data_IF_973301570898
#
_entry.id   IF_973301570898
#
_cell.length_a   1.000
_cell.length_b   1.000
_cell.length_c   1.000
_cell.angle_alpha   90.00
_cell.angle_beta   90.00
_cell.angle_gamma   90.00
#
_symmetry.space_group_name_H-M   'P 1'
#
loop_
_entity.id
_entity.type
_entity.pdbx_description
1 polymer ?
2 non-polymer ?
3 non-polymer ?
4 water ?
#
# COMPACT_ATOMS: atom_id res chain seq x y z
N UNK A 11 -16.92 -16.38 -4.75
CA UNK A 11 -16.90 -16.11 -3.28
C UNK A 11 -17.79 -17.11 -2.54
N UNK A 12 -17.39 -17.38 -1.29
CA UNK A 12 -18.21 -18.06 -0.33
C UNK A 12 -19.31 -17.12 0.17
N UNK A 13 -20.56 -17.62 0.14
CA UNK A 13 -21.70 -16.92 0.71
C UNK A 13 -21.81 -17.34 2.18
N UNK A 14 -21.77 -16.37 3.08
CA UNK A 14 -21.73 -16.67 4.50
C UNK A 14 -23.07 -16.28 5.11
N UNK A 15 -23.60 -17.18 5.95
CA UNK A 15 -24.88 -16.94 6.59
C UNK A 15 -24.68 -15.92 7.71
N UNK A 16 -25.55 -14.90 7.89
CA UNK A 16 -25.36 -13.90 8.95
C UNK A 16 -25.28 -14.38 10.40
N UNK A 17 -25.87 -15.55 10.67
CA UNK A 17 -25.85 -16.11 12.01
C UNK A 17 -24.43 -16.53 12.37
N UNK A 18 -23.55 -16.66 11.35
CA UNK A 18 -22.17 -17.07 11.54
C UNK A 18 -21.23 -15.90 11.85
N UNK A 19 -21.75 -14.66 11.86
CA UNK A 19 -20.94 -13.45 11.95
C UNK A 19 -21.46 -12.56 13.07
N UNK A 20 -20.57 -12.16 14.00
CA UNK A 20 -20.90 -11.11 14.95
C UNK A 20 -19.95 -9.91 14.81
N UNK A 21 -20.53 -8.72 14.64
CA UNK A 21 -19.80 -7.47 14.63
C UNK A 21 -19.57 -7.00 16.07
N UNK A 22 -18.34 -6.62 16.43
CA UNK A 22 -18.05 -6.24 17.80
C UNK A 22 -17.67 -4.76 17.89
N UNK A 23 -16.67 -4.35 17.12
CA UNK A 23 -16.08 -3.03 17.35
C UNK A 23 -15.83 -2.38 16.00
N UNK A 24 -16.19 -1.11 15.86
CA UNK A 24 -15.90 -0.33 14.68
C UNK A 24 -14.39 -0.09 14.60
N UNK A 25 -13.77 -0.35 13.44
CA UNK A 25 -12.34 -0.15 13.25
C UNK A 25 -12.07 0.78 12.07
N UNK A 26 -13.11 1.18 11.34
CA UNK A 26 -12.98 2.05 10.19
C UNK A 26 -14.37 2.48 9.76
N UNK A 27 -14.48 3.62 9.06
CA UNK A 27 -15.79 4.11 8.66
C UNK A 27 -15.69 5.20 7.58
N UNK A 31 -19.86 2.97 4.14
CA UNK A 31 -20.29 2.17 5.31
C UNK A 31 -19.24 2.18 6.41
N UNK A 32 -19.24 1.13 7.26
CA UNK A 32 -18.19 0.97 8.27
C UNK A 32 -17.51 -0.39 8.14
N UNK A 33 -16.36 -0.48 8.82
CA UNK A 33 -15.61 -1.72 9.01
C UNK A 33 -15.59 -2.04 10.49
N UNK A 34 -15.80 -3.33 10.78
CA UNK A 34 -15.83 -3.84 12.14
C UNK A 34 -14.83 -4.96 12.30
N UNK A 35 -14.24 -5.04 13.49
CA UNK A 35 -13.71 -6.28 14.00
C UNK A 35 -14.89 -7.11 14.53
N UNK A 36 -14.83 -8.40 14.24
CA UNK A 36 -15.84 -9.33 14.68
C UNK A 36 -15.32 -10.76 14.69
N UNK A 37 -16.26 -11.71 14.86
CA UNK A 37 -15.96 -13.12 14.91
C UNK A 37 -16.81 -13.84 13.87
N UNK A 38 -16.19 -14.82 13.21
CA UNK A 38 -16.81 -15.72 12.24
C UNK A 38 -16.82 -17.12 12.83
N UNK A 39 -18.00 -17.73 12.89
CA UNK A 39 -18.18 -19.11 13.29
C UNK A 39 -18.88 -19.87 12.18
N UNK A 40 -18.10 -20.54 11.30
CA UNK A 40 -18.66 -21.35 10.23
C UNK A 40 -19.44 -22.54 10.81
N UNK A 45 -14.16 -22.73 17.91
CA UNK A 45 -14.09 -22.79 16.43
C UNK A 45 -14.45 -21.44 15.79
N UNK A 46 -14.33 -20.34 16.55
CA UNK A 46 -14.63 -19.01 16.06
C UNK A 46 -13.35 -18.23 15.79
N UNK A 47 -13.33 -17.44 14.70
CA UNK A 47 -12.10 -16.78 14.29
C UNK A 47 -12.34 -15.27 14.13
N UNK A 48 -11.36 -14.40 14.44
CA UNK A 48 -11.53 -12.95 14.27
C UNK A 48 -11.52 -12.65 12.78
N UNK A 49 -12.34 -11.67 12.38
CA UNK A 49 -12.49 -11.23 11.00
C UNK A 49 -12.72 -9.73 10.99
N UNK A 50 -12.52 -9.11 9.84
CA UNK A 50 -13.03 -7.78 9.59
C UNK A 50 -14.29 -7.91 8.75
N UNK A 51 -15.22 -6.98 8.95
CA UNK A 51 -16.55 -6.99 8.36
C UNK A 51 -16.88 -5.60 7.83
N UNK A 52 -17.02 -5.48 6.51
CA UNK A 52 -17.37 -4.20 5.90
C UNK A 52 -18.83 -4.27 5.45
N UNK A 53 -19.65 -3.28 5.83
CA UNK A 53 -21.07 -3.25 5.45
C UNK A 53 -21.34 -2.21 4.36
N UNK A 54 -22.31 -2.46 3.47
CA UNK A 54 -22.80 -1.41 2.59
C UNK A 54 -23.74 -0.43 3.33
N UNK A 58 -28.44 1.83 -1.29
CA UNK A 58 -27.30 1.86 -2.23
C UNK A 58 -27.89 1.74 -3.63
N UNK A 59 -27.18 2.30 -4.59
CA UNK A 59 -27.57 2.30 -6.00
C UNK A 59 -27.08 1.01 -6.64
N UNK A 60 -27.50 0.78 -7.91
CA UNK A 60 -26.93 -0.31 -8.70
C UNK A 60 -25.41 -0.14 -8.82
N UNK A 61 -24.90 1.08 -9.08
CA UNK A 61 -23.47 1.32 -9.19
C UNK A 61 -22.73 0.97 -7.89
N UNK A 62 -23.30 1.41 -6.76
CA UNK A 62 -22.74 1.07 -5.46
C UNK A 62 -22.66 -0.45 -5.26
N UNK A 63 -23.73 -1.18 -5.62
CA UNK A 63 -23.74 -2.62 -5.43
C UNK A 63 -22.68 -3.30 -6.31
N UNK A 64 -22.61 -2.89 -7.58
CA UNK A 64 -21.67 -3.45 -8.53
C UNK A 64 -20.25 -3.18 -8.03
N UNK A 65 -19.96 -1.96 -7.56
CA UNK A 65 -18.65 -1.61 -7.02
C UNK A 65 -18.33 -2.37 -5.75
N UNK A 66 -19.29 -2.52 -4.82
CA UNK A 66 -19.08 -3.19 -3.55
C UNK A 66 -18.83 -4.68 -3.79
N UNK A 67 -19.75 -5.35 -4.49
CA UNK A 67 -19.58 -6.77 -4.75
C UNK A 67 -18.45 -6.99 -5.75
N UNK A 68 -18.15 -5.95 -6.53
CA UNK A 68 -17.04 -5.97 -7.48
C UNK A 68 -15.69 -6.11 -6.76
N UNK A 69 -15.54 -5.35 -5.68
CA UNK A 69 -14.36 -5.37 -4.85
C UNK A 69 -14.21 -6.75 -4.23
N UNK A 70 -15.30 -7.31 -3.70
CA UNK A 70 -15.27 -8.67 -3.16
C UNK A 70 -14.87 -9.68 -4.26
N UNK A 71 -15.43 -9.53 -5.44
CA UNK A 71 -15.14 -10.44 -6.54
C UNK A 71 -13.66 -10.39 -6.90
N UNK A 72 -13.08 -9.18 -6.99
CA UNK A 72 -11.67 -9.00 -7.25
C UNK A 72 -10.88 -9.68 -6.14
N UNK A 73 -11.15 -9.38 -4.86
CA UNK A 73 -10.38 -9.96 -3.77
C UNK A 73 -10.49 -11.50 -3.82
N UNK A 74 -11.67 -12.02 -4.10
CA UNK A 74 -11.89 -13.46 -4.12
C UNK A 74 -11.17 -14.15 -5.28
N UNK A 75 -10.72 -13.40 -6.30
CA UNK A 75 -9.99 -13.96 -7.43
C UNK A 75 -8.53 -14.18 -7.08
N UNK A 76 -8.07 -13.57 -5.98
CA UNK A 76 -6.66 -13.60 -5.63
C UNK A 76 -6.42 -14.55 -4.44
N UNK A 77 -5.25 -15.19 -4.49
CA UNK A 77 -4.75 -16.06 -3.44
C UNK A 77 -3.24 -15.86 -3.33
N UNK A 78 -2.83 -14.99 -2.39
CA UNK A 78 -1.43 -14.63 -2.23
C UNK A 78 -1.22 -14.17 -0.78
N UNK A 79 -0.09 -14.53 -0.19
CA UNK A 79 0.28 -14.19 1.18
C UNK A 79 0.19 -12.69 1.46
N UNK A 80 0.48 -11.84 0.44
CA UNK A 80 0.59 -10.40 0.63
C UNK A 80 -0.60 -9.65 0.03
N UNK A 81 -1.73 -10.36 -0.09
CA UNK A 81 -2.99 -9.79 -0.54
C UNK A 81 -4.05 -10.21 0.47
N UNK A 82 -4.80 -9.23 0.95
CA UNK A 82 -5.83 -9.48 1.94
C UNK A 82 -6.74 -10.61 1.47
N UNK A 83 -6.98 -11.54 2.40
CA UNK A 83 -7.75 -12.74 2.12
C UNK A 83 -9.22 -12.50 2.42
N UNK A 84 -10.05 -12.81 1.43
CA UNK A 84 -11.49 -12.77 1.56
C UNK A 84 -11.96 -14.09 2.18
N UNK A 85 -12.78 -14.01 3.25
CA UNK A 85 -13.47 -15.16 3.79
C UNK A 85 -14.79 -15.41 3.04
N UNK A 86 -15.51 -14.35 2.68
CA UNK A 86 -16.76 -14.51 1.97
C UNK A 86 -17.58 -13.25 2.01
N UNK A 87 -18.85 -13.35 1.54
CA UNK A 87 -19.73 -12.20 1.46
C UNK A 87 -21.06 -12.59 2.05
N UNK A 88 -21.80 -11.57 2.52
CA UNK A 88 -23.24 -11.71 2.71
C UNK A 88 -23.90 -10.84 1.64
N UNK A 89 -24.47 -11.52 0.65
CA UNK A 89 -25.09 -10.85 -0.48
C UNK A 89 -26.57 -11.18 -0.56
N UNK A 90 -27.02 -12.29 0.08
CA UNK A 90 -28.42 -12.72 -0.02
C UNK A 90 -29.29 -11.98 0.98
N UNK A 91 -28.66 -11.32 1.95
CA UNK A 91 -29.35 -10.58 2.99
C UNK A 91 -28.78 -9.17 2.98
N UNK A 92 -29.47 -8.24 3.64
CA UNK A 92 -29.10 -6.84 3.65
C UNK A 92 -29.06 -6.38 5.10
N UNK A 93 -28.10 -5.51 5.50
CA UNK A 93 -27.10 -4.94 4.59
C UNK A 93 -26.13 -6.00 4.06
N UNK A 94 -25.60 -5.80 2.86
CA UNK A 94 -24.60 -6.69 2.31
C UNK A 94 -23.28 -6.45 3.04
N UNK A 95 -22.45 -7.50 3.11
CA UNK A 95 -21.21 -7.43 3.87
C UNK A 95 -20.10 -8.16 3.13
N UNK A 96 -18.88 -7.65 3.35
CA UNK A 96 -17.64 -8.34 2.98
C UNK A 96 -16.91 -8.77 4.25
N UNK A 97 -16.40 -10.01 4.24
CA UNK A 97 -15.76 -10.56 5.43
C UNK A 97 -14.34 -10.97 5.03
N UNK A 98 -13.34 -10.37 5.70
CA UNK A 98 -11.95 -10.66 5.39
C UNK A 98 -11.24 -11.17 6.64
N UNK A 99 -10.00 -11.62 6.46
CA UNK A 99 -9.11 -11.79 7.60
C UNK A 99 -9.01 -10.47 8.38
N UNK A 100 -8.71 -10.58 9.68
CA UNK A 100 -8.53 -9.41 10.52
C UNK A 100 -7.04 -9.15 10.68
N UNK A 101 -6.62 -7.92 10.36
CA UNK A 101 -5.22 -7.56 10.33
C UNK A 101 -4.95 -6.76 11.61
N UNK A 102 -4.24 -7.41 12.55
CA UNK A 102 -4.22 -7.00 13.96
C UNK A 102 -3.63 -5.60 14.18
N UNK A 103 -2.74 -5.19 13.30
CA UNK A 103 -2.00 -3.95 13.42
C UNK A 103 -2.54 -2.87 12.50
N UNK A 104 -3.60 -3.15 11.75
CA UNK A 104 -4.27 -2.09 11.01
C UNK A 104 -3.45 -1.53 9.83
N UNK A 105 -3.73 -0.28 9.49
CA UNK A 105 -3.17 0.38 8.31
C UNK A 105 -1.71 0.77 8.57
N UNK A 106 -0.87 0.51 7.57
CA UNK A 106 0.58 0.65 7.69
C UNK A 106 0.97 2.10 8.00
N UNK A 107 0.28 3.08 7.41
CA UNK A 107 0.67 4.47 7.63
C UNK A 107 0.56 4.86 9.12
N UNK A 108 -0.62 4.59 9.68
CA UNK A 108 -0.89 4.88 11.08
C UNK A 108 -0.02 4.06 12.02
N UNK A 109 0.19 2.78 11.69
CA UNK A 109 1.02 1.89 12.44
C UNK A 109 2.46 2.42 12.54
N UNK A 110 3.04 2.81 11.39
CA UNK A 110 4.41 3.32 11.39
C UNK A 110 4.50 4.57 12.29
N UNK A 111 3.52 5.46 12.20
CA UNK A 111 3.55 6.74 12.91
C UNK A 111 3.37 6.54 14.42
N UNK A 112 2.70 5.45 14.80
CA UNK A 112 2.52 5.10 16.21
C UNK A 112 3.69 4.27 16.77
N UNK A 113 4.61 3.82 15.92
CA UNK A 113 5.65 2.88 16.33
C UNK A 113 6.98 3.40 15.85
N UNK A 114 7.11 4.73 15.82
CA UNK A 114 8.29 5.36 15.28
C UNK A 114 9.55 4.83 15.96
N UNK A 115 10.51 4.36 15.16
CA UNK A 115 11.82 3.93 15.64
C UNK A 115 11.86 2.49 16.18
N UNK A 116 10.73 1.77 16.21
CA UNK A 116 10.61 0.53 17.00
C UNK A 116 11.05 -0.73 16.21
N UNK A 117 11.44 -0.61 14.93
CA UNK A 117 11.83 -1.77 14.13
C UNK A 117 13.27 -1.70 13.67
N UNK A 118 13.86 -2.85 13.38
CA UNK A 118 15.15 -2.90 12.73
C UNK A 118 15.02 -2.54 11.24
N UNK A 119 16.13 -2.15 10.64
CA UNK A 119 16.19 -1.91 9.20
C UNK A 119 15.77 -3.18 8.43
N UNK A 120 16.25 -4.34 8.88
CA UNK A 120 15.90 -5.59 8.23
C UNK A 120 14.38 -5.83 8.28
N UNK A 121 13.74 -5.56 9.43
CA UNK A 121 12.28 -5.68 9.52
C UNK A 121 11.59 -4.76 8.51
N UNK A 122 12.02 -3.50 8.45
CA UNK A 122 11.39 -2.57 7.52
C UNK A 122 11.51 -3.06 6.07
N UNK A 123 12.71 -3.53 5.70
CA UNK A 123 12.95 -4.04 4.35
C UNK A 123 12.09 -5.27 4.05
N UNK A 124 11.91 -6.12 5.07
CA UNK A 124 11.04 -7.29 4.97
C UNK A 124 9.59 -6.90 4.69
N UNK A 125 9.12 -5.83 5.34
CA UNK A 125 7.78 -5.32 5.10
C UNK A 125 7.64 -4.91 3.62
N UNK A 126 8.66 -4.21 3.11
CA UNK A 126 8.65 -3.78 1.73
C UNK A 126 8.71 -4.96 0.76
N UNK A 127 9.46 -6.01 1.11
CA UNK A 127 9.50 -7.16 0.21
C UNK A 127 8.10 -7.76 0.07
N UNK A 128 7.40 -7.88 1.20
CA UNK A 128 6.05 -8.43 1.22
C UNK A 128 5.09 -7.62 0.34
N UNK A 129 5.19 -6.31 0.45
CA UNK A 129 4.32 -5.45 -0.36
C UNK A 129 4.65 -5.63 -1.85
N UNK A 130 5.97 -5.68 -2.15
CA UNK A 130 6.43 -5.90 -3.51
C UNK A 130 5.97 -7.25 -4.09
N UNK A 131 6.00 -8.30 -3.27
CA UNK A 131 5.50 -9.59 -3.69
C UNK A 131 4.00 -9.54 -4.02
N UNK A 132 3.21 -8.89 -3.15
CA UNK A 132 1.79 -8.71 -3.43
C UNK A 132 1.55 -7.97 -4.75
N UNK A 133 2.32 -6.88 -4.93
CA UNK A 133 2.18 -6.07 -6.15
C UNK A 133 2.62 -6.84 -7.39
N UNK A 134 3.69 -7.64 -7.29
CA UNK A 134 4.07 -8.48 -8.43
C UNK A 134 2.93 -9.39 -8.85
N UNK A 135 2.26 -9.99 -7.88
CA UNK A 135 1.17 -10.90 -8.12
C UNK A 135 0.03 -10.15 -8.82
N UNK A 136 -0.36 -8.98 -8.29
CA UNK A 136 -1.43 -8.21 -8.91
C UNK A 136 -1.06 -7.88 -10.37
N UNK A 137 0.17 -7.40 -10.56
CA UNK A 137 0.59 -6.94 -11.87
C UNK A 137 0.56 -8.09 -12.87
N UNK A 138 0.99 -9.26 -12.37
CA UNK A 138 1.04 -10.42 -13.26
C UNK A 138 -0.36 -10.96 -13.55
N UNK A 139 -1.29 -10.68 -12.62
CA UNK A 139 -2.69 -11.01 -12.81
C UNK A 139 -3.42 -9.93 -13.62
N UNK A 140 -2.68 -8.97 -14.20
CA UNK A 140 -3.23 -7.89 -15.02
C UNK A 140 -4.14 -6.96 -14.22
N UNK A 141 -3.80 -6.74 -12.95
CA UNK A 141 -4.53 -5.82 -12.11
C UNK A 141 -3.61 -4.63 -11.81
N UNK A 142 -4.02 -3.43 -12.24
CA UNK A 142 -3.36 -2.17 -11.93
C UNK A 142 -4.09 -1.52 -10.75
N UNK A 143 -3.37 -1.32 -9.64
CA UNK A 143 -3.98 -0.88 -8.41
C UNK A 143 -4.48 0.55 -8.50
N UNK A 144 -3.59 1.46 -8.95
CA UNK A 144 -3.86 2.91 -9.10
C UNK A 144 -3.77 3.71 -7.80
N UNK A 145 -3.83 3.03 -6.64
CA UNK A 145 -3.94 3.75 -5.39
C UNK A 145 -3.03 3.12 -4.33
N UNK A 146 -1.83 2.74 -4.76
CA UNK A 146 -0.90 2.13 -3.82
C UNK A 146 -0.24 3.19 -2.93
N UNK A 147 -0.42 3.02 -1.63
CA UNK A 147 0.02 3.93 -0.58
C UNK A 147 0.05 3.16 0.74
N UNK A 148 0.80 3.65 1.71
CA UNK A 148 0.84 3.00 3.03
C UNK A 148 -0.57 2.91 3.65
N UNK A 149 -1.44 3.87 3.35
CA UNK A 149 -2.79 3.83 3.95
C UNK A 149 -3.59 2.63 3.44
N UNK A 150 -3.19 2.07 2.31
CA UNK A 150 -3.97 0.99 1.69
C UNK A 150 -3.29 -0.37 1.88
N UNK A 151 -2.27 -0.39 2.73
CA UNK A 151 -1.61 -1.62 3.15
C UNK A 151 -1.96 -1.90 4.63
N UNK A 152 -2.21 -3.17 4.94
CA UNK A 152 -2.47 -3.58 6.32
C UNK A 152 -1.37 -4.50 6.82
N UNK A 153 -1.24 -4.55 8.16
CA UNK A 153 -0.17 -5.24 8.88
C UNK A 153 -0.78 -6.22 9.87
N UNK A 154 -0.32 -7.48 9.83
CA UNK A 154 -0.78 -8.48 10.79
C UNK A 154 0.22 -8.64 11.92
N UNK A 155 -0.09 -9.55 12.86
CA UNK A 155 0.73 -9.74 14.05
C UNK A 155 2.02 -10.51 13.77
N UNK A 156 2.31 -10.91 12.51
CA UNK A 156 3.62 -11.40 12.09
C UNK A 156 4.41 -10.35 11.30
N UNK A 157 3.92 -9.10 11.31
CA UNK A 157 4.51 -7.97 10.60
C UNK A 157 4.38 -8.15 9.08
N UNK A 158 3.45 -9.02 8.63
CA UNK A 158 3.23 -9.23 7.23
C UNK A 158 2.37 -8.09 6.72
N UNK A 159 2.83 -7.49 5.62
CA UNK A 159 2.14 -6.39 4.95
C UNK A 159 1.37 -6.95 3.74
N UNK A 160 0.09 -6.58 3.67
CA UNK A 160 -0.81 -7.03 2.62
C UNK A 160 -1.49 -5.85 1.97
N UNK A 161 -1.49 -5.86 0.64
CA UNK A 161 -2.27 -4.91 -0.15
C UNK A 161 -3.76 -5.14 0.11
N UNK A 162 -4.52 -4.09 0.46
CA UNK A 162 -5.73 -4.33 1.25
C UNK A 162 -6.88 -3.43 0.89
N UNK A 163 -6.82 -2.67 -0.22
CA UNK A 163 -7.95 -1.84 -0.62
C UNK A 163 -8.17 -1.96 -2.12
N UNK A 164 -9.31 -2.58 -2.50
CA UNK A 164 -9.59 -2.84 -3.91
C UNK A 164 -10.84 -2.07 -4.31
N UNK A 165 -11.06 -0.91 -3.69
CA UNK A 165 -12.18 -0.03 -3.99
C UNK A 165 -12.16 0.43 -5.44
N UNK A 166 -13.33 0.39 -6.10
CA UNK A 166 -13.41 0.50 -7.55
C UNK A 166 -13.74 1.91 -8.02
N UNK A 167 -14.59 2.63 -7.28
CA UNK A 167 -14.92 4.00 -7.65
C UNK A 167 -13.82 4.92 -7.14
N UNK A 168 -12.75 5.08 -7.93
CA UNK A 168 -11.61 5.90 -7.57
C UNK A 168 -11.31 6.88 -8.70
N UNK A 169 -11.04 8.14 -8.34
CA UNK A 169 -10.67 9.17 -9.28
C UNK A 169 -9.52 9.96 -8.66
N UNK A 170 -8.67 10.54 -9.52
CA UNK A 170 -7.55 11.36 -9.08
C UNK A 170 -8.10 12.63 -8.43
N UNK A 171 -7.58 12.93 -7.23
CA UNK A 171 -7.66 14.25 -6.62
C UNK A 171 -7.51 15.35 -7.67
N UNK A 172 -8.41 16.35 -7.61
CA UNK A 172 -8.34 17.51 -8.48
C UNK A 172 -8.54 17.13 -9.96
N UNK A 173 -9.18 15.99 -10.24
CA UNK A 173 -9.33 15.60 -11.63
C UNK A 173 -9.95 16.78 -12.38
N UNK A 184 -9.97 11.18 -3.91
CA UNK A 184 -9.78 9.71 -3.79
C UNK A 184 -8.28 9.43 -3.98
N UNK A 185 -7.77 9.43 -5.22
CA UNK A 185 -6.36 9.07 -5.39
C UNK A 185 -5.49 10.31 -5.31
N UNK A 186 -4.54 10.38 -4.36
CA UNK A 186 -3.73 11.58 -4.18
C UNK A 186 -2.68 11.69 -5.26
N UNK A 187 -2.52 12.92 -5.72
CA UNK A 187 -1.51 13.29 -6.69
C UNK A 187 -0.12 12.83 -6.30
N UNK A 188 0.28 13.07 -5.05
CA UNK A 188 1.70 12.98 -4.70
C UNK A 188 2.16 11.53 -4.55
N UNK A 189 1.24 10.55 -4.67
CA UNK A 189 1.60 9.14 -4.75
C UNK A 189 1.61 8.63 -6.19
N UNK A 190 1.15 9.47 -7.14
CA UNK A 190 0.87 9.01 -8.50
C UNK A 190 2.02 9.34 -9.45
N UNK A 191 2.26 8.42 -10.40
CA UNK A 191 3.28 8.61 -11.42
C UNK A 191 2.92 9.78 -12.36
N UNK A 192 3.92 10.49 -12.90
CA UNK A 192 3.69 11.65 -13.79
C UNK A 192 2.79 11.35 -15.00
N UNK A 193 2.95 10.19 -15.62
CA UNK A 193 2.17 9.85 -16.81
C UNK A 193 0.71 9.59 -16.44
N UNK A 194 0.44 9.15 -15.20
CA UNK A 194 -0.92 8.89 -14.79
C UNK A 194 -1.62 10.22 -14.56
N UNK A 195 -0.92 11.17 -13.93
CA UNK A 195 -1.40 12.53 -13.82
C UNK A 195 -1.56 13.19 -15.19
N UNK A 196 -0.50 13.19 -16.00
CA UNK A 196 -0.45 13.98 -17.22
C UNK A 196 -1.43 13.51 -18.29
N UNK A 197 -1.53 12.19 -18.53
CA UNK A 197 -2.40 11.71 -19.60
C UNK A 197 -3.15 10.42 -19.25
N UNK A 198 -3.36 10.21 -17.94
CA UNK A 198 -4.27 9.20 -17.43
C UNK A 198 -3.79 7.78 -17.76
N UNK A 199 -2.48 7.60 -17.91
CA UNK A 199 -1.93 6.27 -18.17
C UNK A 199 -1.53 5.58 -16.86
N UNK A 200 -2.45 4.79 -16.33
CA UNK A 200 -2.22 3.96 -15.17
C UNK A 200 -1.90 2.55 -15.63
N UNK A 201 -0.72 2.07 -15.24
CA UNK A 201 -0.21 0.74 -15.54
C UNK A 201 0.52 0.22 -14.30
N UNK A 202 0.98 -1.05 -14.36
CA UNK A 202 1.83 -1.55 -13.30
C UNK A 202 3.10 -0.69 -13.13
N UNK A 203 3.57 0.01 -14.17
CA UNK A 203 4.73 0.87 -14.05
C UNK A 203 4.45 2.14 -13.22
N UNK A 204 3.21 2.64 -13.32
CA UNK A 204 2.79 3.72 -12.46
C UNK A 204 2.60 3.23 -11.02
N UNK A 205 2.21 1.96 -10.86
CA UNK A 205 2.19 1.38 -9.52
C UNK A 205 3.60 1.26 -8.94
N UNK A 206 4.61 0.98 -9.78
CA UNK A 206 5.98 0.93 -9.29
C UNK A 206 6.38 2.29 -8.73
N UNK A 207 6.02 3.40 -9.42
CA UNK A 207 6.28 4.73 -8.90
C UNK A 207 5.71 4.83 -7.50
N UNK A 208 4.45 4.44 -7.38
CA UNK A 208 3.76 4.52 -6.11
C UNK A 208 4.48 3.69 -5.05
N UNK A 209 4.95 2.49 -5.44
CA UNK A 209 5.70 1.65 -4.54
C UNK A 209 6.97 2.36 -4.03
N UNK A 210 7.67 3.09 -4.89
CA UNK A 210 8.79 3.92 -4.49
C UNK A 210 8.39 4.89 -3.37
N UNK A 211 7.20 5.49 -3.47
CA UNK A 211 6.70 6.38 -2.44
C UNK A 211 6.45 5.60 -1.16
N UNK A 212 5.88 4.38 -1.27
CA UNK A 212 5.65 3.55 -0.11
C UNK A 212 6.97 3.18 0.58
N UNK A 213 7.99 2.85 -0.24
CA UNK A 213 9.30 2.60 0.33
C UNK A 213 9.74 3.78 1.22
N UNK A 214 9.55 5.01 0.73
CA UNK A 214 9.97 6.20 1.46
C UNK A 214 9.11 6.36 2.72
N UNK A 215 7.81 6.08 2.61
CA UNK A 215 6.93 6.08 3.79
C UNK A 215 7.46 5.13 4.87
N UNK A 216 7.79 3.90 4.46
CA UNK A 216 8.19 2.91 5.44
C UNK A 216 9.53 3.32 6.06
N UNK A 217 10.51 3.74 5.26
CA UNK A 217 11.83 4.02 5.79
C UNK A 217 11.84 5.29 6.65
N UNK A 218 10.81 6.14 6.52
CA UNK A 218 10.69 7.34 7.32
C UNK A 218 9.73 7.17 8.49
N UNK A 219 9.20 5.98 8.70
CA UNK A 219 8.15 5.73 9.70
C UNK A 219 6.92 6.61 9.51
N UNK A 220 6.50 6.76 8.23
CA UNK A 220 5.21 7.37 7.97
C UNK A 220 5.24 8.89 7.85
N UNK A 221 6.37 9.40 7.42
CA UNK A 221 6.42 10.84 7.08
C UNK A 221 5.53 11.05 5.85
N UNK A 222 4.91 12.22 5.75
CA UNK A 222 4.13 12.58 4.57
C UNK A 222 5.04 13.01 3.42
N UNK A 223 4.97 12.31 2.26
CA UNK A 223 5.80 12.69 1.10
C UNK A 223 5.61 14.15 0.73
N UNK A 224 6.73 14.88 0.58
CA UNK A 224 6.80 16.24 0.06
C UNK A 224 6.28 17.22 1.10
N UNK A 225 5.97 16.75 2.33
CA UNK A 225 5.49 17.60 3.42
C UNK A 225 4.45 18.60 3.00
N UNK A 226 4.70 19.91 3.14
CA UNK A 226 3.63 20.85 2.94
C UNK A 226 3.63 21.40 1.50
N UNK A 227 4.45 20.86 0.58
CA UNK A 227 4.39 21.31 -0.82
C UNK A 227 2.96 21.12 -1.31
N UNK A 228 2.43 22.10 -2.07
CA UNK A 228 1.14 21.94 -2.73
C UNK A 228 1.25 20.89 -3.82
N UNK A 229 0.09 20.40 -4.27
CA UNK A 229 0.05 19.47 -5.40
C UNK A 229 0.82 20.03 -6.59
N UNK A 230 0.63 21.31 -6.93
CA UNK A 230 1.27 21.87 -8.11
C UNK A 230 2.78 22.08 -7.89
N UNK A 231 3.20 22.41 -6.66
CA UNK A 231 4.61 22.45 -6.32
C UNK A 231 5.26 21.06 -6.47
N UNK A 232 4.55 20.00 -6.06
CA UNK A 232 5.09 18.65 -6.17
C UNK A 232 5.30 18.31 -7.65
N UNK A 233 4.27 18.57 -8.45
CA UNK A 233 4.32 18.23 -9.88
C UNK A 233 5.41 18.99 -10.60
N UNK A 234 5.56 20.29 -10.30
CA UNK A 234 6.61 21.10 -10.87
C UNK A 234 8.00 20.59 -10.47
N UNK A 235 8.13 20.23 -9.18
CA UNK A 235 9.40 19.74 -8.69
C UNK A 235 9.77 18.43 -9.39
N UNK A 236 8.81 17.51 -9.47
CA UNK A 236 9.05 16.22 -10.13
C UNK A 236 9.45 16.46 -11.58
N UNK A 237 8.71 17.33 -12.28
CA UNK A 237 8.98 17.57 -13.71
C UNK A 237 10.36 18.20 -13.95
N UNK A 238 10.88 18.96 -12.97
CA UNK A 238 12.19 19.59 -13.02
C UNK A 238 13.30 18.65 -12.55
N UNK A 239 12.98 17.38 -12.20
CA UNK A 239 13.99 16.40 -11.84
C UNK A 239 14.22 16.19 -10.34
N UNK A 240 13.49 16.90 -9.49
CA UNK A 240 13.64 16.72 -8.06
C UNK A 240 12.95 15.45 -7.65
N UNK A 241 13.47 14.80 -6.61
CA UNK A 241 12.80 13.68 -5.98
C UNK A 241 12.85 13.83 -4.46
N UNK A 242 12.07 12.96 -3.78
CA UNK A 242 12.08 12.92 -2.32
C UNK A 242 13.49 12.72 -1.79
N UNK A 243 13.87 13.45 -0.71
CA UNK A 243 15.20 13.35 -0.15
C UNK A 243 15.43 12.05 0.62
N UNK A 244 16.69 11.68 0.75
CA UNK A 244 17.12 10.48 1.44
C UNK A 244 16.52 10.40 2.85
N UNK A 245 15.83 9.30 3.24
CA UNK A 245 15.41 9.11 4.63
C UNK A 245 16.64 9.00 5.51
N UNK A 246 16.43 9.32 6.80
CA UNK A 246 17.47 9.23 7.83
C UNK A 246 17.91 7.77 7.95
N UNK A 247 19.23 7.52 8.01
CA UNK A 247 19.74 6.20 8.29
C UNK A 247 19.18 5.18 7.32
N UNK A 248 19.00 5.59 6.05
CA UNK A 248 18.46 4.72 5.01
C UNK A 248 19.61 4.00 4.30
N UNK A 249 19.55 2.66 4.16
CA UNK A 249 20.55 1.93 3.39
C UNK A 249 20.64 2.49 1.98
N UNK A 250 21.87 2.63 1.51
CA UNK A 250 22.14 3.11 0.16
C UNK A 250 21.38 2.28 -0.86
N UNK A 251 21.39 0.96 -0.73
CA UNK A 251 20.76 0.12 -1.74
C UNK A 251 19.26 0.39 -1.80
N UNK A 252 18.66 0.69 -0.64
CA UNK A 252 17.22 0.94 -0.58
C UNK A 252 16.88 2.29 -1.23
N UNK A 253 17.67 3.33 -0.92
CA UNK A 253 17.46 4.61 -1.57
C UNK A 253 17.67 4.51 -3.08
N UNK A 254 18.74 3.81 -3.53
CA UNK A 254 18.95 3.60 -4.95
C UNK A 254 17.72 2.95 -5.59
N UNK A 255 17.12 1.95 -4.91
CA UNK A 255 15.97 1.25 -5.46
C UNK A 255 14.76 2.18 -5.55
N UNK A 256 14.47 2.97 -4.51
CA UNK A 256 13.32 3.85 -4.59
C UNK A 256 13.55 4.93 -5.65
N UNK A 257 14.79 5.42 -5.85
CA UNK A 257 15.08 6.41 -6.89
C UNK A 257 14.81 5.82 -8.27
N UNK A 258 15.16 4.54 -8.49
CA UNK A 258 14.87 3.92 -9.79
C UNK A 258 13.36 3.77 -10.03
N UNK A 259 12.55 3.65 -8.97
CA UNK A 259 11.11 3.56 -9.13
C UNK A 259 10.56 4.87 -9.67
N UNK A 260 11.33 5.97 -9.45
CA UNK A 260 10.90 7.31 -9.82
C UNK A 260 11.55 7.86 -11.08
N UNK A 261 11.97 6.96 -11.96
CA UNK A 261 12.44 7.36 -13.29
C UNK A 261 11.26 7.92 -14.07
N UNK A 262 11.48 9.06 -14.74
CA UNK A 262 10.43 9.67 -15.54
C UNK A 262 10.01 8.68 -16.63
N UNK A 263 11.00 8.01 -17.22
CA UNK A 263 10.74 7.04 -18.28
C UNK A 263 10.35 5.72 -17.67
N UNK A 264 9.12 5.25 -17.94
CA UNK A 264 8.63 3.97 -17.37
C UNK A 264 9.58 2.81 -17.66
N UNK A 265 10.18 2.79 -18.85
CA UNK A 265 10.97 1.63 -19.21
C UNK A 265 12.24 1.53 -18.36
N UNK A 266 12.62 2.60 -17.64
CA UNK A 266 13.79 2.57 -16.78
C UNK A 266 13.42 2.17 -15.35
N UNK A 267 12.12 2.09 -15.03
CA UNK A 267 11.72 1.70 -13.70
C UNK A 267 11.89 0.21 -13.60
N UNK A 268 12.22 -0.32 -12.41
CA UNK A 268 12.23 -1.76 -12.21
C UNK A 268 10.80 -2.29 -12.34
N UNK A 269 10.68 -3.56 -12.71
CA UNK A 269 9.41 -4.28 -12.57
C UNK A 269 9.29 -4.76 -11.13
N UNK A 270 8.09 -5.08 -10.66
CA UNK A 270 7.97 -5.67 -9.34
C UNK A 270 8.85 -6.93 -9.19
N UNK A 271 9.03 -7.65 -10.29
CA UNK A 271 9.81 -8.89 -10.24
C UNK A 271 11.25 -8.55 -9.84
N UNK A 272 11.73 -7.43 -10.39
CA UNK A 272 13.08 -6.96 -10.10
C UNK A 272 13.19 -6.52 -8.64
N UNK A 273 12.20 -5.75 -8.17
CA UNK A 273 12.15 -5.25 -6.80
C UNK A 273 12.17 -6.42 -5.80
N UNK A 274 11.31 -7.44 -5.99
CA UNK A 274 11.29 -8.61 -5.13
C UNK A 274 12.70 -9.25 -5.07
N UNK A 275 13.31 -9.44 -6.24
CA UNK A 275 14.59 -10.11 -6.37
C UNK A 275 15.64 -9.34 -5.57
N UNK A 276 15.69 -8.01 -5.75
CA UNK A 276 16.68 -7.14 -5.13
C UNK A 276 16.48 -7.17 -3.61
N UNK A 277 15.23 -7.02 -3.15
CA UNK A 277 14.98 -6.98 -1.72
C UNK A 277 15.34 -8.32 -1.09
N UNK A 278 15.06 -9.42 -1.79
CA UNK A 278 15.40 -10.75 -1.29
C UNK A 278 16.90 -10.90 -1.07
N UNK A 279 17.69 -10.45 -2.05
CA UNK A 279 19.14 -10.52 -1.95
C UNK A 279 19.65 -9.70 -0.77
N UNK A 280 19.08 -8.51 -0.56
CA UNK A 280 19.52 -7.66 0.53
C UNK A 280 19.20 -8.31 1.86
N UNK A 281 18.01 -8.91 1.98
CA UNK A 281 17.58 -9.57 3.21
C UNK A 281 18.47 -10.77 3.50
N UNK A 282 18.89 -11.51 2.47
CA UNK A 282 19.66 -12.74 2.68
C UNK A 282 21.15 -12.45 2.95
N UNK A 283 21.60 -11.24 2.62
CA UNK A 283 22.92 -10.74 2.94
C UNK A 283 22.78 -9.43 3.71
N UNK A 284 22.27 -9.48 4.97
CA UNK A 284 21.78 -8.29 5.65
C UNK A 284 22.84 -7.24 5.92
N UNK A 285 24.11 -7.66 5.92
CA UNK A 285 25.22 -6.70 6.05
C UNK A 285 25.20 -5.67 4.91
N UNK A 286 24.59 -6.02 3.77
CA UNK A 286 24.47 -5.14 2.62
C UNK A 286 23.72 -3.85 2.99
N UNK A 287 22.88 -3.94 4.04
CA UNK A 287 22.04 -2.82 4.45
C UNK A 287 22.76 -1.89 5.41
N UNK A 288 24.00 -2.21 5.82
CA UNK A 288 24.72 -1.39 6.79
C UNK A 288 25.32 -0.15 6.12
N UNK A 289 25.46 -0.18 4.79
CA UNK A 289 25.99 0.95 4.05
C UNK A 289 24.86 1.95 3.83
N UNK A 290 24.97 3.15 4.40
CA UNK A 290 23.89 4.13 4.41
C UNK A 290 24.13 5.20 3.35
N UNK A 291 23.03 5.63 2.74
CA UNK A 291 23.01 6.82 1.92
C UNK A 291 23.29 8.03 2.82
N UNK A 292 23.98 9.00 2.23
CA UNK A 292 24.27 10.28 2.87
C UNK A 292 23.09 11.26 2.90
N UNK A 293 23.27 12.28 3.76
CA UNK A 293 22.31 13.33 4.00
C UNK A 293 22.07 14.07 2.70
N UNK A 294 20.79 14.25 2.41
CA UNK A 294 20.34 15.12 1.34
C UNK A 294 20.67 16.58 1.65
N UNK A 295 21.06 17.42 0.64
CA UNK A 295 21.30 18.83 0.90
C UNK A 295 20.07 19.58 1.41
N UNK A 296 18.86 19.11 1.07
CA UNK A 296 17.65 19.79 1.53
C UNK A 296 17.37 19.46 3.00
N UNK A 297 18.02 18.42 3.51
CA UNK A 297 17.95 18.07 4.93
C UNK A 297 18.98 18.88 5.72
N UNK A 298 20.22 18.98 5.21
CA UNK A 298 21.28 19.76 5.85
C UNK A 298 20.82 21.19 6.15
N UNK A 299 20.12 21.82 5.19
CA UNK A 299 19.79 23.24 5.28
C UNK A 299 18.72 23.51 6.35
N UNK A 300 18.04 22.45 6.82
CA UNK A 300 16.96 22.64 7.77
C UNK A 300 17.44 22.28 9.19
N UNK A 301 18.68 21.79 9.35
CA UNK A 301 19.22 21.44 10.67
C UNK A 301 20.07 22.58 11.25
N UNK A 302 19.97 22.90 12.56
CA UNK A 302 20.71 24.03 13.14
C UNK A 302 22.25 23.92 13.10
X LIG B 1 -8.86 -3.27 9.15
X LIG B 1 -9.40 -3.33 7.93
X LIG B 1 -9.89 -0.88 8.06
X LIG B 1 -9.89 -2.18 7.38
X LIG B 1 -8.55 -0.15 8.03
X LIG B 1 -6.13 0.98 10.54
X LIG B 1 -12.07 -5.20 4.62
X LIG B 1 -8.87 -5.64 7.87
X LIG B 1 -8.33 -4.39 9.67
X LIG B 1 -8.56 1.05 10.25
X LIG B 1 -9.43 -4.54 7.22
X LIG B 1 -10.07 -4.70 5.89
X LIG B 1 -11.43 -5.00 5.83
X LIG B 1 -7.74 -4.27 10.88
X LIG B 1 -12.04 -5.12 2.27
X LIG B 1 -11.36 -5.03 3.45
X LIG B 1 -13.34 -5.69 4.49
X LIG B 1 -13.88 -6.40 5.61
X LIG B 1 -10.01 -4.73 3.46
X LIG B 1 -9.37 -4.56 4.68
X LIG B 1 -8.43 1.17 8.79
X LIG B 1 -7.35 0.88 11.29
X LIG B 1 -7.56 1.79 12.36
X LIG B 1 -7.41 -0.74 11.98
X LIG B 1 -7.71 -1.82 11.17
X LIG B 1 -7.54 -3.10 11.67
X LIG B 1 -7.10 -3.29 12.98
X LIG B 1 -6.86 -2.20 13.80
X LIG B 1 -7.02 -0.91 13.30
X LIG B 1 -8.31 -5.60 9.08
X LIG C 1 3.16 15.52 -13.06
X LIG C 1 4.50 15.15 -13.23
X LIG C 1 2.42 15.70 -14.31
X LIG C 1 3.26 16.01 -15.43
X LIG D 1 5.57 -7.33 -12.59
X LIG D 1 6.89 -7.80 -12.48
X LIG D 1 5.52 -6.06 -13.33
X LIG D 1 5.96 -5.01 -12.51
X LIG E 1 15.73 10.23 -11.29
X LIG E 1 14.69 10.79 -12.04
X LIG E 1 15.28 8.99 -10.62
X LIG E 1 14.45 9.25 -9.52
X LIG F 1 -2.42 -1.84 -18.08
X LIG F 1 -1.10 -1.96 -18.51
X LIG F 1 -2.77 -0.42 -17.93
X LIG F 1 -4.07 -0.19 -17.48
X LIG G 1 4.22 7.33 -25.04
X LIG G 1 4.91 7.52 -23.81
X LIG G 1 3.18 6.28 -24.92
X LIG G 1 2.48 6.40 -23.69
X LIG H 1 4.23 12.68 -18.18
X LIG H 1 4.41 13.92 -17.48
X LIG H 1 5.44 12.13 -18.84
X LIG H 1 5.23 10.85 -19.41
X LIG I 1 4.27 13.48 -9.90
X LIG I 1 4.33 14.81 -10.42
X LIG I 1 3.66 13.49 -8.54
X LIG I 1 3.65 12.26 -7.90
X LIG J 1 2.62 -14.92 7.93
X LIG J 1 1.48 -14.81 8.72
X LIG J 1 3.90 -15.19 8.58
X LIG J 1 5.08 -14.65 8.02
X LIG K 1 -7.79 -2.19 -12.28
X LIG K 1 -7.28 -0.87 -12.49
X LIG K 1 -7.72 -3.08 -13.47
X LIG K 1 -6.41 -3.22 -14.03
X LIG L 1 9.99 21.24 1.97
X LIG L 1 8.78 20.63 2.35
X LIG L 1 10.03 22.72 2.19
X LIG L 1 9.40 23.22 3.37
X LIG M 1 -0.09 22.96 0.70
X LIG M 1 0.02 23.11 2.12
X LIG M 1 -1.25 22.17 0.29
X LIG M 1 -2.25 22.95 -0.32
X LIG N 1 7.92 6.34 -21.40
X LIG N 1 7.73 6.78 -20.08
X LIG N 1 9.18 5.63 -21.64
X LIG N 1 9.21 4.29 -21.21
X LIG O 1 1.62 17.94 6.09
X LIG O 1 0.91 18.33 7.24
X LIG O 1 2.88 18.70 5.90
X LIG O 1 4.04 18.06 6.41
#
# INVERSE_FOLDING_TARGET
>A
GDPNQAVLKFTTEIHPSCVTRQKVIGAGEFGEVYKGMLKTSSGKKEVPVAIKTLKAGYTEKQRVDFLGEAGIMGQFSHHNIIRLEGVISKYKPMMIITEYMENGALDKFLREKDGEFSVLQLVGMLRGIAAGMKYLANMNYVHRDLAARNILVNSNLVCKVSDFGLSRVLEDDPEATYTTSGGKIPIRWTAPEAISYRKFTSASDVWSFGIVMWEVMTYGERPYWELSNHEVMKAINDGFRLPTPMDCPSAIYQLMMQCWQQERARRPKFADIVSILDKLIRAPDSLKTLADFDPRVSIRLPSTSG
>B hetero
1 WT3 N1 C7 C8 N2 C9 O1 C1 C5 C6 N3 C4 C3 C2 N4 F C19 O C C18 C17 C10 S O2 C11 C16 C15 C14 C13 C12 N
>C hetero
1 EDO C1 O1 C2 O2
>D hetero
1 EDO C1 O1 C2 O2
>E hetero
1 EDO C1 O1 C2 O2
>F hetero
1 EDO C1 O1 C2 O2
>G hetero
1 EDO C1 O1 C2 O2
>H hetero
1 EDO C1 O1 C2 O2
>I hetero
1 EDO C1 O1 C2 O2
>J hetero
1 EDO C1 O1 C2 O2
>K hetero
1 EDO C1 O1 C2 O2
>L hetero
1 EDO C1 O1 C2 O2
>M hetero
1 EDO C1 O1 C2 O2
>N hetero
1 EDO C1 O1 C2 O2
>O hetero
1 EDO C1 O1 C2 O2
#
